data_IF_949787403287
#
_entry.id   IF_949787403287
#
_cell.length_a   1.000
_cell.length_b   1.000
_cell.length_c   1.000
_cell.angle_alpha   90.00
_cell.angle_beta   90.00
_cell.angle_gamma   90.00
#
_symmetry.space_group_name_H-M   'P 1'
#
loop_
_entity.id
_entity.type
_entity.pdbx_description
1 polymer ?
#
# COMPACT_ATOMS: atom_id res chain seq x y z
N UNK A 1 22.63 -23.77 40.54
CA UNK A 1 22.82 -25.11 39.71
C UNK A 1 22.63 -24.63 37.82
N UNK A 2 23.89 -24.56 37.14
CA UNK A 2 23.81 -24.29 36.11
C UNK A 2 23.02 -24.80 35.44
N UNK A 3 22.08 -23.49 34.50
CA UNK A 3 21.13 -24.46 33.31
C UNK A 3 22.05 -24.18 32.48
N UNK A 4 21.49 -25.17 31.30
CA UNK A 4 21.94 -24.73 29.67
C UNK A 4 20.76 -24.13 29.15
N UNK A 5 20.47 -23.53 28.40
CA UNK A 5 19.76 -23.16 27.63
C UNK A 5 19.89 -23.50 25.72
N UNK A 6 19.04 -24.33 25.04
CA UNK A 6 19.18 -24.63 23.81
C UNK A 6 18.04 -23.89 23.15
N UNK A 7 18.17 -23.12 22.04
CA UNK A 7 16.93 -22.16 21.76
C UNK A 7 17.30 -22.98 19.97
N UNK A 8 16.26 -23.07 19.53
CA UNK A 8 16.18 -23.24 18.08
C UNK A 8 15.44 -22.19 17.05
N UNK A 9 15.62 -21.31 16.64
CA UNK A 9 14.63 -20.52 15.71
C UNK A 9 14.61 -20.69 14.10
N UNK A 10 13.61 -20.64 13.89
CA UNK A 10 13.08 -20.93 12.42
C UNK A 10 11.91 -19.72 12.59
N UNK A 11 11.51 -19.16 11.28
CA UNK A 11 10.77 -18.69 10.54
C UNK A 11 9.60 -18.01 11.29
N UNK A 12 8.78 -18.78 11.91
CA UNK A 12 7.98 -18.66 12.95
C UNK A 12 7.29 -19.48 14.12
N UNK A 13 8.83 -20.06 14.36
CA UNK A 13 8.66 -21.04 15.77
C UNK A 13 9.76 -20.27 16.01
N UNK A 14 9.95 -20.79 17.83
CA UNK A 14 11.01 -20.42 18.38
C UNK A 14 10.79 -21.79 19.46
N UNK A 15 11.89 -22.68 19.42
CA UNK A 15 11.87 -23.81 19.87
C UNK A 15 13.01 -23.60 21.67
N UNK A 16 12.74 -24.23 22.79
CA UNK A 16 13.61 -23.87 23.39
C UNK A 16 13.86 -25.34 24.40
N UNK A 17 14.97 -25.48 24.46
CA UNK A 17 14.97 -26.55 25.89
C UNK A 17 15.82 -25.99 27.26
N UNK A 18 15.60 -26.51 28.04
CA UNK A 18 16.20 -26.46 29.11
C UNK A 18 16.60 -27.59 29.86
N UNK A 19 18.55 -27.75 29.97
CA UNK A 19 18.97 -28.58 30.50
C UNK A 19 19.67 -28.08 31.85
N UNK A 20 19.76 -29.26 32.71
CA UNK A 20 20.93 -29.48 33.84
C UNK A 20 22.27 -29.32 33.22
N UNK A 21 23.34 -28.50 33.55
CA UNK A 21 24.60 -28.50 32.45
C UNK A 21 25.51 -29.80 33.68
N UNK A 22 25.17 -30.26 34.84
CA UNK A 22 25.52 -31.65 35.15
C UNK A 22 25.35 -32.87 34.78
N UNK A 23 24.15 -33.16 35.09
CA UNK A 23 23.43 -34.45 34.50
C UNK A 23 23.10 -34.16 32.96
N UNK A 24 23.16 -33.11 32.40
CA UNK A 24 22.37 -33.08 31.04
C UNK A 24 20.96 -33.57 30.67
N UNK A 25 20.37 -33.79 31.46
CA UNK A 25 18.79 -34.21 31.78
C UNK A 25 18.24 -32.94 31.38
N UNK A 26 16.69 -33.36 30.58
CA UNK A 26 15.98 -31.84 30.05
C UNK A 26 15.35 -31.64 31.57
N UNK A 27 15.28 -30.81 31.82
CA UNK A 27 14.22 -29.93 32.61
C UNK A 27 12.92 -29.70 32.39
N UNK A 28 12.85 -28.78 31.29
CA UNK A 28 11.86 -28.48 30.74
C UNK A 28 12.41 -28.12 28.92
N UNK A 29 11.14 -28.04 28.34
CA UNK A 29 11.28 -28.17 26.56
C UNK A 29 10.00 -27.62 26.04
N UNK A 30 9.95 -26.70 25.32
CA UNK A 30 9.05 -26.09 24.50
C UNK A 30 9.14 -25.16 23.48
N UNK A 31 8.10 -25.18 22.58
CA UNK A 31 8.01 -24.16 21.16
C UNK A 31 6.72 -23.08 21.47
N UNK A 32 7.47 -22.28 20.66
CA UNK A 32 6.20 -21.21 21.06
C UNK A 32 6.67 -20.58 19.51
N UNK A 33 5.17 -20.57 19.05
CA UNK A 33 4.61 -20.66 17.35
C UNK A 33 4.07 -19.09 17.25
N UNK A 34 4.80 -18.40 16.04
CA UNK A 34 4.03 -16.82 15.78
C UNK A 34 3.48 -16.61 14.55
N UNK A 35 2.91 -15.93 14.19
CA UNK A 35 2.71 -15.15 12.41
C UNK A 35 3.79 -15.02 12.06
N UNK A 36 3.89 -15.15 10.97
CA UNK A 36 5.10 -15.09 10.07
C UNK A 36 5.35 -13.33 10.23
N UNK A 37 6.36 -12.65 10.11
CA UNK A 37 6.51 -11.42 9.53
C UNK A 37 5.89 -10.44 8.39
N UNK A 38 6.04 -11.22 7.58
CA UNK A 38 5.67 -11.13 6.08
C UNK A 38 4.72 -11.46 5.17
N UNK A 39 4.36 -11.01 4.27
CA UNK A 39 3.17 -11.47 3.50
C UNK A 39 3.91 -11.94 2.41
N UNK A 40 2.87 -13.03 1.94
CA UNK A 40 3.61 -13.70 1.12
C UNK A 40 4.66 -14.83 0.97
N UNK A 41 4.75 -14.99 1.89
CA UNK A 41 5.73 -15.95 3.05
C UNK A 41 6.17 -17.22 1.70
N UNK A 42 7.20 -17.54 1.87
CA UNK A 42 7.63 -18.46 0.77
C UNK A 42 7.06 -18.21 -1.24
N UNK A 43 6.91 -17.27 -1.28
CA UNK A 43 6.63 -16.65 -2.87
C UNK A 43 7.64 -16.06 -3.46
N UNK A 44 9.35 -16.25 -2.89
CA UNK A 44 10.29 -15.67 -3.63
C UNK A 44 10.34 -14.03 -2.97
N UNK A 45 10.70 -13.62 -4.75
CA UNK A 45 10.53 -12.30 -5.08
C UNK A 45 9.14 -11.15 -5.22
N UNK A 46 7.87 -11.96 -4.76
CA UNK A 46 6.70 -11.50 -3.54
C UNK A 46 6.76 -11.46 -2.83
N UNK A 47 7.61 -11.85 -1.72
CA UNK A 47 7.66 -12.21 -0.13
C UNK A 47 7.62 -10.72 -0.21
N UNK A 48 6.95 -9.54 1.02
CA UNK A 48 7.24 -8.70 1.18
C UNK A 48 6.90 -8.39 2.82
N UNK A 49 7.83 -7.88 3.93
CA UNK A 49 7.58 -7.60 5.10
C UNK A 49 6.07 -6.77 5.13
N UNK A 50 5.53 -7.01 6.13
CA UNK A 50 3.95 -6.49 6.95
C UNK A 50 4.40 -4.69 6.54
N UNK A 51 5.38 -4.16 6.99
CA UNK A 51 5.76 -3.08 7.05
C UNK A 51 6.04 -2.47 6.00
N UNK A 52 6.19 -3.06 4.91
CA UNK A 52 6.83 -2.42 3.28
C UNK A 52 5.38 -2.63 2.68
N UNK A 53 4.44 -3.70 3.03
CA UNK A 53 3.00 -3.95 2.16
C UNK A 53 1.88 -2.28 2.93
N UNK A 54 2.18 -2.17 3.88
CA UNK A 54 1.29 -1.33 4.76
C UNK A 54 1.72 0.09 4.37
N UNK A 55 3.58 0.22 4.15
CA UNK A 55 3.88 1.45 3.47
C UNK A 55 3.71 1.83 2.35
N UNK A 56 3.67 0.73 1.37
CA UNK A 56 3.07 0.69 -0.42
C UNK A 56 1.80 1.34 -0.48
N UNK A 57 0.74 0.35 -0.23
CA UNK A 57 -0.47 0.69 0.34
C UNK A 57 -0.80 2.04 0.78
N UNK A 58 0.08 2.81 1.58
CA UNK A 58 -0.36 4.02 1.96
C UNK A 58 0.05 4.87 1.00
N UNK A 59 1.18 4.91 0.78
CA UNK A 59 1.80 5.42 -0.53
C UNK A 59 1.12 5.81 -1.73
N UNK A 60 0.28 4.41 -2.35
CA UNK A 60 -0.91 4.54 -2.88
C UNK A 60 -1.65 5.50 -2.87
N UNK A 61 -2.62 5.34 -1.55
CA UNK A 61 -3.46 6.17 -1.21
C UNK A 61 -3.16 7.52 -1.40
N UNK A 62 -2.16 8.05 -0.74
CA UNK A 62 -1.77 9.40 -1.04
C UNK A 62 -1.30 9.63 -1.98
N UNK A 63 -1.40 9.18 -3.34
CA UNK A 63 -0.76 9.76 -4.46
C UNK A 63 -1.89 9.89 -5.34
N UNK A 64 -3.04 8.79 -5.36
CA UNK A 64 -4.33 9.02 -5.50
C UNK A 64 -5.15 9.95 -5.23
N UNK A 65 -4.90 10.29 -3.80
CA UNK A 65 -5.83 11.38 -3.46
C UNK A 65 -4.90 12.52 -3.41
N UNK A 66 -3.96 12.65 -4.02
CA UNK A 66 -3.12 14.31 -4.70
C UNK A 66 -3.53 14.39 -6.02
N UNK A 67 -3.07 13.51 -6.56
CA UNK A 67 -3.49 13.32 -8.11
C UNK A 67 -4.88 13.34 -8.08
N UNK A 68 -5.96 13.47 -7.47
CA UNK A 68 -7.59 13.66 -7.70
C UNK A 68 -7.54 15.31 -7.38
N UNK A 69 -7.10 15.54 -6.23
CA UNK A 69 -6.94 17.06 -5.52
C UNK A 69 -6.58 18.08 -6.62
N UNK A 70 -5.19 17.49 -7.47
CA UNK A 70 -4.49 18.30 -8.65
C UNK A 70 -5.40 18.52 -9.91
N UNK A 71 -5.97 17.43 -10.41
CA UNK A 71 -6.79 17.23 -11.18
C UNK A 71 -8.08 18.45 -11.19
N UNK A 72 -8.48 18.69 -9.90
CA UNK A 72 -9.97 19.08 -9.60
C UNK A 72 -9.33 20.55 -9.72
N UNK A 73 -8.54 20.85 -9.18
CA UNK A 73 -7.36 22.45 -9.01
C UNK A 73 -7.16 22.46 -10.35
N UNK A 74 -6.69 21.88 -11.25
CA UNK A 74 -6.59 22.64 -12.45
C UNK A 74 -8.11 22.55 -13.16
N UNK A 75 -8.98 21.99 -13.64
CA UNK A 75 -10.11 22.34 -13.82
C UNK A 75 -10.75 23.22 -13.41
N UNK A 76 -10.68 23.66 -11.73
CA UNK A 76 -11.24 24.91 -10.91
C UNK A 76 -10.58 26.01 -11.98
N UNK A 77 -9.27 26.36 -12.31
CA UNK A 77 -8.76 26.72 -13.33
C UNK A 77 -8.92 27.13 -14.27
N UNK A 78 -9.18 25.96 -14.96
CA UNK A 78 -9.76 26.21 -16.25
C UNK A 78 -11.08 26.76 -16.81
N UNK A 79 -11.65 26.43 -16.26
CA UNK A 79 -13.30 26.32 -15.83
C UNK A 79 -13.23 28.51 -16.06
N UNK A 80 -12.63 28.84 -14.50
CA UNK A 80 -12.71 30.09 -14.68
C UNK A 80 -12.74 31.24 -15.27
N UNK A 81 -11.20 30.46 -16.17
CA UNK A 81 -10.46 31.10 -17.47
C UNK A 81 -11.40 31.14 -19.30
N UNK A 82 -12.98 29.97 -18.65
CA UNK A 82 -13.30 29.65 -19.91
C UNK A 82 -13.00 28.54 -20.84
N UNK A 83 -11.54 27.78 -20.18
CA UNK A 83 -11.23 27.28 -21.13
C UNK A 83 -11.16 25.57 -21.01
N UNK A 84 -12.36 25.36 -20.25
CA UNK A 84 -13.16 23.86 -20.20
C UNK A 84 -14.24 23.76 -20.58
N UNK A 85 -15.28 22.82 -21.36
CA UNK A 85 -16.26 22.81 -21.42
C UNK A 85 -17.36 22.33 -20.41
N UNK A 86 -16.08 22.29 -18.93
CA UNK A 86 -17.09 21.88 -18.01
C UNK A 86 -17.99 22.50 -17.35
N UNK A 87 -18.79 22.71 -16.49
CA UNK A 87 -19.76 23.55 -15.48
C UNK A 87 -19.42 23.06 -14.14
N UNK A 88 -19.27 24.70 -13.20
CA UNK A 88 -18.55 24.46 -12.29
C UNK A 88 -19.50 23.94 -11.06
N UNK A 89 -20.69 23.62 -11.62
CA UNK A 89 -21.66 22.30 -10.98
C UNK A 89 -21.53 21.35 -10.88
N UNK A 90 -21.21 20.70 -12.15
CA UNK A 90 -20.56 19.28 -12.46
C UNK A 90 -19.41 19.38 -11.86
N UNK A 91 -19.08 20.12 -11.52
CA UNK A 91 -16.95 19.68 -11.24
C UNK A 91 -17.42 19.66 -9.64
N UNK A 92 -18.24 20.54 -9.15
CA UNK A 92 -18.83 19.80 -7.69
C UNK A 92 -19.39 18.76 -7.65
N UNK A 93 -20.01 18.12 -8.20
CA UNK A 93 -20.75 16.58 -8.49
C UNK A 93 -19.35 15.95 -8.46
N UNK A 94 -18.37 16.22 -9.21
CA UNK A 94 -17.83 14.54 -9.61
C UNK A 94 -17.16 15.22 -8.25
N UNK A 95 -16.65 16.40 -7.85
CA UNK A 95 -16.14 15.76 -5.92
C UNK A 95 -16.82 15.42 -5.16
N UNK A 96 -17.97 15.12 -5.49
CA UNK A 96 -19.18 14.63 -4.43
C UNK A 96 -18.83 13.10 -4.38
N UNK A 97 -19.63 13.11 -5.83
CA UNK A 97 -20.09 11.54 -6.23
C UNK A 97 -18.75 10.43 -6.35
N UNK A 98 -17.66 11.48 -6.66
CA UNK A 98 -16.21 10.57 -7.58
C UNK A 98 -17.11 9.89 -8.86
N UNK A 99 -17.84 10.36 -9.47
CA UNK A 99 -18.65 9.97 -10.86
C UNK A 99 -17.50 10.62 -11.89
N UNK A 100 -16.97 10.29 -13.20
CA UNK A 100 -16.40 11.47 -13.89
C UNK A 100 -17.44 11.75 -14.80
N UNK A 101 -17.47 13.29 -14.94
CA UNK A 101 -18.40 13.59 -16.56
C UNK A 101 -18.21 13.17 -17.61
N UNK A 102 -18.29 12.49 -18.07
CA UNK A 102 -17.90 11.47 -19.51
C UNK A 102 -18.95 12.28 -20.62
N UNK A 103 -20.21 12.37 -20.54
CA UNK A 103 -21.13 13.30 -21.70
C UNK A 103 -20.18 14.45 -22.00
N UNK A 104 -19.83 15.46 -20.99
CA UNK A 104 -19.20 16.96 -21.21
C UNK A 104 -18.28 17.25 -22.04
N UNK A 105 -17.35 15.86 -21.30
CA UNK A 105 -15.52 16.02 -21.30
C UNK A 105 -15.03 15.06 -22.45
N UNK A 106 -16.18 13.89 -23.36
CA UNK A 106 -15.64 12.89 -24.08
C UNK A 106 -15.20 13.59 -25.24
N UNK A 107 -15.51 14.36 -26.24
CA UNK A 107 -14.90 15.36 -27.38
C UNK A 107 -13.59 15.70 -27.07
N UNK A 108 -14.27 16.33 -26.05
CA UNK A 108 -12.85 17.15 -25.33
C UNK A 108 -11.53 16.54 -25.49
N UNK A 109 -11.82 15.33 -24.71
CA UNK A 109 -10.43 14.26 -24.15
C UNK A 109 -10.65 13.10 -25.22
N UNK A 110 -11.07 13.27 -26.29
CA UNK A 110 -10.70 12.31 -27.78
C UNK A 110 -9.39 13.14 -28.63
N UNK A 111 -9.65 14.35 -28.69
CA UNK A 111 -8.86 14.94 -28.92
C UNK A 111 -7.38 14.92 -28.50
N UNK A 112 -6.24 14.30 -29.51
CA UNK A 112 -4.69 14.03 -29.61
C UNK A 112 -3.49 14.86 -28.58
N UNK A 113 -3.35 14.99 -27.42
CA UNK A 113 -2.97 16.16 -26.19
C UNK A 113 -1.86 16.45 -27.02
N UNK A 114 -0.98 15.21 -27.28
CA UNK A 114 0.54 15.45 -28.38
C UNK A 114 1.09 16.05 -29.45
N UNK A 115 -0.47 15.97 -30.58
CA UNK A 115 -0.62 16.14 -31.71
C UNK A 115 -0.56 18.07 -31.25
N UNK A 116 -1.71 18.17 -30.34
CA UNK A 116 -2.08 19.82 -30.01
C UNK A 116 -0.88 21.03 -29.22
N UNK A 117 0.10 20.24 -28.65
CA UNK A 117 1.38 20.12 -28.04
C UNK A 117 1.98 20.84 -29.30
N UNK A 118 1.87 20.05 -30.22
CA UNK A 118 3.16 20.25 -31.11
C UNK A 118 3.07 21.43 -31.87
N UNK A 119 1.60 21.60 -32.21
CA UNK A 119 1.43 23.00 -33.10
C UNK A 119 1.24 24.08 -32.16
#
# INVERSE_FOLDING_TARGET
>A
MPNLLGLTLEPNVIGWSLLDAKSKKIKAMGSHVFPIGNVNFGSGRKELSKQSFRRTKRIARVALARNRKRKIKVLQILIKNKMCPLGMEELKLWQQTKEFPTATLKSWFQMNPYALRKK
#
